data_IF_346822040654
#
_entry.id   IF_346822040654
#
_cell.length_a   1.000
_cell.length_b   1.000
_cell.length_c   1.000
_cell.angle_alpha   90.00
_cell.angle_beta   90.00
_cell.angle_gamma   90.00
#
_symmetry.space_group_name_H-M   'P 1'
#
loop_
_entity.id
_entity.type
_entity.pdbx_description
1 polymer ?
#
# COMPACT_ATOMS: atom_id res chain seq x y z
N UNK A 1 0.40 9.92 -15.50
CA UNK A 1 0.94 10.63 -15.30
C UNK A 1 1.30 10.01 -15.46
N UNK A 2 0.78 9.21 -15.69
CA UNK A 2 1.52 9.46 -15.02
C UNK A 2 2.40 8.97 -15.10
N UNK A 3 2.51 8.19 -14.44
CA UNK A 3 2.99 8.05 -14.26
C UNK A 3 3.06 8.31 -14.56
N UNK A 4 2.50 7.77 -15.18
CA UNK A 4 3.32 7.76 -15.30
C UNK A 4 2.96 9.08 -16.22
N UNK A 5 2.81 9.27 -15.73
CA UNK A 5 3.17 9.89 -15.65
C UNK A 5 4.04 10.93 -14.72
N UNK A 6 3.27 10.57 -14.39
CA UNK A 6 4.48 10.50 -14.01
C UNK A 6 4.43 10.33 -14.10
N UNK A 7 4.16 10.19 -14.35
CA UNK A 7 4.85 9.67 -14.19
C UNK A 7 4.55 10.08 -15.18
N UNK A 8 4.15 10.17 -15.22
CA UNK A 8 4.18 10.48 -15.65
C UNK A 8 4.02 11.34 -15.46
N UNK A 9 4.46 11.70 -15.38
CA UNK A 9 4.31 11.95 -15.46
C UNK A 9 5.00 11.84 -15.42
N UNK A 10 4.45 11.65 -15.53
CA UNK A 10 5.46 11.16 -15.12
C UNK A 10 5.29 11.06 -15.29
N UNK A 11 5.36 11.04 -15.60
CA UNK A 11 5.45 11.10 -16.13
C UNK A 11 5.56 10.96 -16.45
N UNK A 12 5.20 10.87 -16.50
CA UNK A 12 5.15 11.82 -16.75
C UNK A 12 5.81 12.25 -16.87
N UNK A 13 5.71 12.96 -16.95
CA UNK A 13 6.11 12.69 -17.27
C UNK A 13 6.90 12.38 -17.05
N UNK A 14 6.35 12.43 -17.19
CA UNK A 14 7.45 11.80 -17.27
C UNK A 14 7.62 11.34 -17.55
N UNK A 15 7.09 11.36 -17.69
CA UNK A 15 7.73 11.30 -17.88
C UNK A 15 7.33 11.08 -18.34
N UNK A 16 6.97 11.42 -18.63
CA UNK A 16 7.29 11.66 -18.68
C UNK A 16 6.75 11.12 -19.93
N UNK A 17 6.46 12.08 -19.72
CA UNK A 17 6.91 11.03 -20.10
C UNK A 17 7.06 10.56 -20.43
N UNK A 18 7.30 10.40 -20.93
CA UNK A 18 7.00 9.44 -20.62
C UNK A 18 7.03 8.46 -20.27
N UNK A 19 7.12 8.70 -19.75
CA UNK A 19 6.37 7.89 -19.23
C UNK A 19 5.64 7.30 -19.73
N UNK A 20 5.69 7.75 -20.31
CA UNK A 20 4.54 7.02 -20.73
C UNK A 20 4.19 5.98 -20.41
N UNK A 21 3.45 6.91 -21.36
CA UNK A 21 2.42 5.72 -20.56
C UNK A 21 1.06 5.38 -22.11
N UNK A 22 1.43 4.28 -22.83
CA UNK A 22 0.37 4.19 -23.57
C UNK A 22 -0.25 2.93 -22.98
N UNK A 23 -0.98 3.43 -21.86
CA UNK A 23 -2.30 2.57 -21.17
C UNK A 23 -3.28 3.08 -21.44
N UNK A 24 -4.15 1.94 -21.43
CA UNK A 24 -5.59 2.39 -21.53
C UNK A 24 -6.11 2.27 -19.86
N UNK A 25 -7.20 3.33 -20.03
CA UNK A 25 -7.45 2.82 -18.68
C UNK A 25 -7.73 2.17 -17.95
N UNK A 26 -8.90 1.08 -18.21
CA UNK A 26 -8.85 -0.26 -17.75
C UNK A 26 -7.61 -0.94 -17.85
N UNK A 27 -6.81 -1.08 -18.16
CA UNK A 27 -4.96 -1.71 -18.06
C UNK A 27 -4.49 -1.07 -17.56
N UNK A 28 -4.08 0.25 -16.82
CA UNK A 28 -3.63 0.97 -16.09
C UNK A 28 -3.72 0.79 -14.69
N UNK A 29 -4.83 0.04 -14.20
CA UNK A 29 -4.76 0.75 -12.56
C UNK A 29 -4.43 -0.84 -12.15
N UNK A 30 -3.65 -0.95 -11.33
CA UNK A 30 -2.64 -1.78 -10.79
C UNK A 30 -3.24 -2.57 -9.56
N UNK A 31 -3.40 -4.23 -9.59
CA UNK A 31 -3.96 -4.76 -8.78
C UNK A 31 -3.23 -5.31 -7.13
N UNK A 32 -1.73 -4.78 -7.37
CA UNK A 32 -0.63 -4.63 -7.17
C UNK A 32 -0.08 -3.87 -6.91
N UNK A 33 0.30 -3.20 -5.56
CA UNK A 33 1.19 -2.16 -5.40
C UNK A 33 2.32 -2.12 -4.06
N UNK A 34 3.39 -2.12 -4.29
CA UNK A 34 4.54 -1.72 -2.93
C UNK A 34 5.41 -0.45 -2.82
N UNK A 35 4.93 -0.24 -1.56
CA UNK A 35 5.44 0.97 -1.35
C UNK A 35 6.41 1.02 -0.26
N UNK A 36 7.15 1.74 0.20
CA UNK A 36 8.10 1.73 1.35
C UNK A 36 7.12 2.55 2.52
N UNK A 37 7.44 2.87 3.79
CA UNK A 37 6.91 3.58 4.62
C UNK A 37 7.51 4.73 5.25
N UNK A 38 7.31 5.86 5.04
CA UNK A 38 8.45 6.67 5.59
C UNK A 38 8.19 8.01 5.62
N UNK A 39 8.54 8.88 7.05
CA UNK A 39 7.80 10.04 7.04
C UNK A 39 6.07 9.78 7.04
N UNK A 40 5.69 9.19 7.48
CA UNK A 40 4.47 8.98 7.39
C UNK A 40 3.41 9.63 5.92
N UNK A 41 4.14 9.03 5.14
CA UNK A 41 4.24 8.43 3.88
C UNK A 41 4.05 7.37 3.14
N UNK A 42 3.20 6.75 2.04
CA UNK A 42 3.56 6.10 1.61
C UNK A 42 4.90 6.65 0.16
N UNK A 43 5.73 5.61 0.11
CA UNK A 43 6.89 6.06 -0.43
C UNK A 43 7.29 5.15 -1.91
N UNK A 44 8.03 5.62 -3.15
CA UNK A 44 8.14 4.68 -4.25
C UNK A 44 9.56 5.52 -5.04
N UNK A 45 10.02 4.25 -5.08
CA UNK A 45 11.12 4.30 -5.54
C UNK A 45 11.60 5.41 -6.88
N UNK A 46 11.97 6.05 -7.75
CA UNK A 46 11.68 6.22 -8.95
C UNK A 46 13.33 6.65 -9.13
N UNK A 47 14.15 6.01 -9.86
CA UNK A 47 15.77 6.05 -9.80
C UNK A 47 16.51 5.94 -8.76
N UNK A 48 16.74 7.79 -8.68
CA UNK A 48 17.89 8.02 -7.36
C UNK A 48 16.58 9.07 -6.39
N UNK A 49 15.36 8.75 -6.56
CA UNK A 49 14.43 9.87 -5.98
C UNK A 49 13.46 9.36 -5.11
N UNK A 50 13.00 9.77 -4.00
CA UNK A 50 11.76 9.00 -3.75
C UNK A 50 10.45 10.26 -3.70
N UNK A 51 9.55 9.36 -4.16
CA UNK A 51 8.80 9.80 -4.26
C UNK A 51 7.47 9.36 -2.71
N UNK A 52 7.12 10.92 -2.24
CA UNK A 52 6.23 10.62 -1.11
C UNK A 52 4.51 11.02 -1.55
N UNK A 53 3.58 10.25 -1.23
CA UNK A 53 2.30 10.37 -1.17
C UNK A 53 1.14 9.46 -0.62
N UNK A 54 -0.03 10.32 -0.13
CA UNK A 54 -1.12 9.77 0.24
C UNK A 54 -1.73 9.05 -0.60
N UNK A 55 -1.77 8.68 -1.87
CA UNK A 55 -2.68 8.02 -2.58
C UNK A 55 -1.56 7.99 -3.79
N UNK A 56 -2.22 6.69 -4.61
CA UNK A 56 -1.62 6.39 -5.92
C UNK A 56 -2.39 6.24 -6.95
N UNK A 57 -1.97 7.41 -7.55
CA UNK A 57 -3.34 7.50 -8.96
C UNK A 57 -3.73 5.71 -9.86
N UNK A 58 -2.59 5.27 -9.82
CA UNK A 58 -2.32 4.05 -11.08
C UNK A 58 -2.77 2.49 -10.07
N UNK A 59 -3.25 2.89 -8.95
CA UNK A 59 -3.95 1.71 -8.79
C UNK A 59 -5.22 1.49 -8.46
N UNK A 60 -5.47 0.09 -8.73
CA UNK A 60 -6.96 0.03 -8.46
C UNK A 60 -8.11 0.78 -7.77
N UNK A 61 -8.94 1.06 -8.16
CA UNK A 61 -9.90 1.96 -7.50
C UNK A 61 -10.37 1.69 -5.80
N UNK A 62 -10.03 0.38 -5.84
CA UNK A 62 -10.35 -0.34 -4.38
C UNK A 62 -8.97 0.09 -3.56
N UNK A 63 -7.96 -0.03 -4.29
CA UNK A 63 -6.72 -0.24 -3.50
C UNK A 63 -7.16 1.63 -2.98
N UNK A 64 -6.56 2.51 -4.23
CA UNK A 64 -6.72 3.87 -3.97
C UNK A 64 -7.85 4.16 -3.46
N UNK A 65 -8.93 3.87 -3.11
CA UNK A 65 -9.91 4.36 -1.90
C UNK A 65 -9.53 4.18 -0.51
N UNK A 66 -8.44 2.92 -0.32
CA UNK A 66 -8.06 2.77 1.04
C UNK A 66 -6.80 2.98 1.81
N UNK A 67 -6.18 4.09 0.49
CA UNK A 67 -5.00 3.97 0.86
C UNK A 67 -4.81 5.65 1.52
N UNK A 68 -5.69 6.54 1.88
CA UNK A 68 -5.50 7.73 2.44
C UNK A 68 -6.36 7.29 4.06
N UNK A 69 -6.73 6.62 4.00
CA UNK A 69 -7.73 5.94 5.46
C UNK A 69 -6.83 5.10 5.85
N UNK A 70 -6.22 3.88 5.41
CA UNK A 70 -5.16 3.48 6.00
C UNK A 70 -4.24 4.51 6.63
N UNK A 71 -3.57 5.23 5.86
CA UNK A 71 -2.70 5.73 6.09
C UNK A 71 -2.45 6.62 7.63
N UNK A 72 -3.57 7.24 7.58
CA UNK A 72 -4.22 8.11 8.49
C UNK A 72 -4.83 7.34 9.74
N UNK A 73 -5.01 5.47 9.59
CA UNK A 73 -4.95 5.33 10.63
C UNK A 73 -3.30 4.54 11.09
N UNK A 74 -2.64 4.66 10.48
CA UNK A 74 -0.89 4.01 10.39
C UNK A 74 -0.85 5.06 11.50
N UNK A 75 -0.98 6.77 10.79
CA UNK A 75 0.05 7.52 11.18
C UNK A 75 -0.52 8.10 12.62
N UNK A 76 -2.07 7.84 12.82
CA UNK A 76 -2.20 8.22 14.20
C UNK A 76 -2.07 6.94 15.28
N UNK A 77 -1.09 5.79 15.20
CA UNK A 77 -1.44 4.95 16.11
C UNK A 77 0.24 4.74 16.34
N UNK A 78 1.20 4.92 17.29
CA UNK A 78 2.40 4.96 17.17
C UNK A 78 3.14 2.88 17.77
N UNK A 79 2.16 2.38 17.96
CA UNK A 79 2.47 0.57 18.32
C UNK A 79 2.07 0.74 16.67
N UNK A 80 1.28 1.14 15.53
CA UNK A 80 1.19 0.35 14.36
C UNK A 80 2.38 0.70 13.67
N UNK A 81 3.20 1.93 13.29
CA UNK A 81 4.09 2.81 12.75
C UNK A 81 5.21 2.63 13.04
N UNK A 82 5.57 1.90 14.09
CA UNK A 82 7.13 1.70 15.02
C UNK A 82 7.43 0.31 14.32
N UNK A 83 8.43 0.98 13.36
CA UNK A 83 9.63 0.16 12.63
C UNK A 83 8.84 -1.06 11.67
N UNK A 84 7.50 -0.31 11.17
CA UNK A 84 7.18 -0.10 9.99
C UNK A 84 7.49 0.49 8.65
N UNK A 85 8.19 -1.22 7.72
CA UNK A 85 9.04 -0.40 6.94
C UNK A 85 8.07 -0.89 5.43
N UNK A 86 7.31 -1.36 4.99
CA UNK A 86 6.62 -1.19 3.85
C UNK A 86 5.49 -2.18 4.13
N UNK A 87 4.67 -1.60 3.08
CA UNK A 87 3.12 -1.80 2.77
C UNK A 87 2.58 -2.00 1.86
N UNK A 88 1.91 -3.16 1.39
CA UNK A 88 1.83 -3.85 0.21
C UNK A 88 0.73 -4.07 -0.10
N UNK A 89 -0.45 -3.76 -0.96
CA UNK A 89 -1.53 -3.10 -1.80
C UNK A 89 -1.86 -4.86 -2.71
N UNK A 90 -3.68 -4.95 -2.26
CA UNK A 90 -3.68 -6.08 -3.18
C UNK A 90 -5.09 -6.23 -3.46
N UNK A 91 -5.91 -6.10 -4.54
CA UNK A 91 -7.09 -6.18 -4.77
C UNK A 91 -7.64 -7.09 -5.70
N UNK A 92 -8.79 -8.05 -5.59
CA UNK A 92 -9.34 -8.37 -6.31
C UNK A 92 -10.43 -8.18 -7.51
N UNK A 93 -11.59 -9.04 -8.27
CA UNK A 93 -12.16 -8.72 -8.77
C UNK A 93 -13.82 -8.15 -7.90
N UNK A 94 -13.46 -8.39 -6.75
CA UNK A 94 -14.40 -8.41 -5.62
C UNK A 94 -14.64 -6.59 -5.10
N UNK A 95 -13.27 -6.71 -5.30
CA UNK A 95 -12.83 -5.47 -4.93
C UNK A 95 -12.56 -5.12 -3.27
N UNK A 96 -11.73 -6.41 -2.44
CA UNK A 96 -11.27 -6.55 -1.73
C UNK A 96 -10.13 -5.82 -1.89
N UNK A 97 -9.39 -5.84 -0.46
CA UNK A 97 -7.91 -5.29 -0.62
C UNK A 97 -7.33 -5.91 0.53
N UNK A 98 -6.40 -6.33 0.33
CA UNK A 98 -5.67 -7.51 1.17
C UNK A 98 -4.03 -6.34 1.16
N UNK A 99 -3.86 -5.69 2.80
CA UNK A 99 -2.80 -5.34 2.71
C UNK A 99 -1.88 -5.79 3.72
N UNK A 100 -0.56 -6.20 3.25
CA UNK A 100 1.16 -6.69 3.91
C UNK A 100 1.53 -5.63 4.52
N UNK A 101 1.00 -6.08 5.90
CA UNK A 101 2.64 -4.67 6.47
C UNK A 101 3.39 -5.56 7.06
N UNK A 102 4.43 -4.90 6.76
CA UNK A 102 6.00 -5.61 6.57
C UNK A 102 7.24 -4.82 7.82
N UNK A 103 7.18 -5.59 8.61
CA UNK A 103 8.31 -4.65 10.22
C UNK A 103 9.47 -5.11 10.25
N UNK A 104 10.22 -4.37 10.45
CA UNK A 104 11.95 -4.35 10.96
C UNK A 104 11.73 -4.29 12.91
N UNK A 105 10.76 -5.36 13.22
CA UNK A 105 10.37 -5.71 15.08
C UNK A 105 9.72 -6.53 15.32
N UNK A 106 10.18 -7.07 15.96
CA UNK A 106 9.33 -8.08 16.62
C UNK A 106 8.06 -7.79 16.39
N UNK A 107 6.93 -9.24 16.02
CA UNK A 107 5.68 -8.83 16.10
C UNK A 107 5.29 -9.07 17.37
N UNK A 108 4.33 -8.61 17.90
CA UNK A 108 3.71 -9.08 19.57
C UNK A 108 2.62 -9.07 19.54
N UNK A 109 2.02 -9.44 20.20
CA UNK A 109 0.45 -9.46 20.47
C UNK A 109 -0.43 -8.03 20.59
N UNK A 110 0.23 -7.17 21.45
CA UNK A 110 -0.19 -5.91 21.17
C UNK A 110 0.06 -5.54 19.79
N UNK A 111 0.86 -6.09 19.09
CA UNK A 111 0.94 -5.17 17.52
C UNK A 111 -0.75 -6.33 16.41
N UNK A 112 -0.37 -7.27 17.06
CA UNK A 112 -1.28 -8.38 16.40
C UNK A 112 -2.80 -7.51 16.77
N UNK A 113 -2.94 -7.52 17.85
CA UNK A 113 -4.66 -6.72 18.41
C UNK A 113 -4.75 -5.45 17.67
N UNK A 114 -3.45 -4.62 17.50
CA UNK A 114 -3.67 -3.14 16.94
C UNK A 114 -4.24 -3.47 15.36
N UNK A 115 -3.57 -4.20 14.88
CA UNK A 115 -3.77 -4.69 13.71
C UNK A 115 -4.86 -4.94 12.93
N UNK A 116 -5.54 -5.90 14.05
CA UNK A 116 -6.89 -6.42 13.81
C UNK A 116 -8.04 -5.59 13.97
N UNK A 117 -7.62 -4.89 15.29
CA UNK A 117 -8.97 -3.79 15.11
C UNK A 117 -8.88 -2.78 13.92
N UNK A 118 -7.91 -2.53 13.22
CA UNK A 118 -7.50 -1.35 12.36
C UNK A 118 -8.27 -2.03 11.04
N UNK A 119 -7.93 -3.61 10.79
CA UNK A 119 -8.59 -4.16 9.85
C UNK A 119 -9.94 -4.34 9.54
N UNK A 120 -10.51 -4.39 11.04
CA UNK A 120 -11.62 -4.71 11.19
C UNK A 120 -12.41 -2.67 10.72
N UNK A 121 -12.30 -1.87 11.70
CA UNK A 121 -12.56 -0.50 11.45
C UNK A 121 -12.40 -0.16 9.68
N UNK A 122 -12.07 -0.32 8.88
CA UNK A 122 -11.72 0.69 8.10
C UNK A 122 -12.04 -1.31 6.35
N UNK A 123 -12.50 -1.92 7.51
CA UNK A 123 -12.84 -3.02 5.79
C UNK A 123 -11.75 -3.79 5.30
N UNK A 124 -10.58 -4.11 5.41
CA UNK A 124 -9.22 -4.79 4.64
C UNK A 124 -9.12 -5.90 5.49
N UNK A 125 -8.28 -6.73 4.60
CA UNK A 125 -7.76 -8.03 5.06
C UNK A 125 -5.95 -7.69 5.01
N UNK A 126 -5.54 -8.29 6.30
CA UNK A 126 -4.16 -8.03 6.77
C UNK A 126 -3.16 -9.25 6.93
N UNK A 127 -2.10 -9.20 5.94
CA UNK A 127 -0.91 -10.11 6.79
C UNK A 127 0.06 -9.30 7.63
N UNK A 128 0.87 -9.74 8.74
CA UNK A 128 2.12 -9.08 9.20
C UNK A 128 2.80 -9.37 8.94
N UNK A 129 3.84 -9.70 8.53
CA UNK A 129 5.01 -10.11 8.65
C UNK A 129 6.18 -9.41 8.86
N UNK A 130 7.44 -10.23 9.55
CA UNK A 130 9.08 -9.51 9.79
C UNK A 130 9.85 -10.83 9.67
N UNK A 131 10.60 -10.30 9.56
CA UNK A 131 12.09 -11.16 9.34
C UNK A 131 11.52 -12.92 10.00
N UNK A 132 11.40 -13.79 9.11
CA UNK A 132 11.16 -15.15 9.66
C UNK A 132 9.85 -15.75 10.41
N UNK A 133 9.15 -14.07 10.28
CA UNK A 133 7.37 -14.46 10.86
C UNK A 133 6.53 -14.24 9.87
N UNK A 134 5.17 -14.62 9.93
CA UNK A 134 4.38 -14.36 8.90
C UNK A 134 3.01 -14.51 10.22
N UNK A 135 2.24 -13.56 9.99
CA UNK A 135 0.57 -13.82 10.74
C UNK A 135 -0.32 -13.67 9.81
N UNK A 136 -1.35 -14.55 9.52
CA UNK A 136 -2.45 -14.16 8.21
C UNK A 136 -3.83 -14.00 10.43
N UNK A 137 -4.76 -13.44 9.98
CA UNK A 137 -6.11 -13.52 10.87
C UNK A 137 -6.93 -15.04 10.55
N UNK A 138 -6.79 -15.44 11.22
CA UNK A 138 -7.78 -16.54 11.58
C UNK A 138 -9.32 -16.34 10.39
N UNK A 139 -9.17 -16.97 9.39
CA UNK A 139 -10.72 -17.16 8.57
C UNK A 139 -10.05 -16.21 7.16
N UNK A 140 -8.84 -16.04 7.41
CA UNK A 140 -8.50 -14.92 6.12
C UNK A 140 -8.63 -15.50 4.93
N UNK A 141 -9.36 -15.09 4.16
CA UNK A 141 -9.55 -15.77 2.67
C UNK A 141 -9.59 -14.42 1.63
N UNK A 142 -8.82 -14.95 0.35
CA UNK A 142 -8.46 -13.41 -0.83
C UNK A 142 -8.27 -14.61 -1.67
N UNK A 143 -9.27 -13.98 -2.87
CA UNK A 143 -8.56 -14.93 -3.90
C UNK A 143 -9.05 -13.59 -5.34
N UNK A 144 -8.37 -13.97 -5.97
CA UNK A 144 -8.07 -13.06 -7.09
C UNK A 144 -9.27 -13.22 -8.13
#
# INVERSE_FOLDING_TARGET
MNKFERFNNDILNNYSENIIFNISPSSSFRSRCEFSYSNNSYVMHDKDQRIFMTSFDYASKAIKRKMPILLEEINSSNEIKEKLFQINFRSNSMNEVLVTLIYHRTVDEVLINSIDNLSNKIDIKTIIRSKNFTHAFDGLIFED
#
